data_IF_424828120529
#
_entry.id   IF_424828120529
#
_cell.length_a   1.000
_cell.length_b   1.000
_cell.length_c   1.000
_cell.angle_alpha   90.00
_cell.angle_beta   90.00
_cell.angle_gamma   90.00
#
_symmetry.space_group_name_H-M   'P 1'
#
loop_
_entity.id
_entity.type
_entity.pdbx_description
1 polymer ?
#
# COMPACT_ATOMS: atom_id res chain seq x y z
N UNK A 1 -40.42 -2.05 6.49
CA UNK A 1 -39.95 -3.03 7.66
C UNK A 1 -40.02 -2.11 9.07
N UNK A 2 -38.93 -1.15 9.17
CA UNK A 2 -38.99 -0.16 10.44
C UNK A 2 -40.26 1.11 10.42
N UNK A 3 -40.36 1.44 9.32
CA UNK A 3 -41.29 2.31 8.93
C UNK A 3 -43.00 1.85 9.14
N UNK A 4 -43.04 0.49 8.80
CA UNK A 4 -44.32 -0.49 8.73
C UNK A 4 -44.58 -0.34 10.44
N UNK A 5 -43.31 -0.47 10.84
CA UNK A 5 -43.83 -1.22 12.55
C UNK A 5 -43.85 0.60 13.45
N UNK A 6 -43.01 1.36 13.14
CA UNK A 6 -43.40 2.74 13.38
C UNK A 6 -44.59 3.24 13.04
N UNK A 7 -45.39 3.17 11.72
CA UNK A 7 -46.97 3.33 11.47
C UNK A 7 -47.97 2.75 12.20
N UNK A 8 -47.75 0.95 12.45
CA UNK A 8 -48.40 0.48 13.20
C UNK A 8 -48.54 0.68 14.79
N UNK A 9 -47.15 1.30 15.14
CA UNK A 9 -47.42 1.16 16.76
C UNK A 9 -47.42 2.93 16.47
N UNK A 10 -47.80 3.70 16.13
CA UNK A 10 -48.88 5.25 16.16
C UNK A 10 -49.97 5.15 16.33
N UNK A 11 -50.05 3.95 15.20
CA UNK A 11 -52.26 3.87 15.11
C UNK A 11 -52.29 3.27 16.51
N UNK A 12 -51.09 2.10 16.81
CA UNK A 12 -52.29 1.30 18.26
C UNK A 12 -52.40 2.53 19.55
N UNK A 13 -51.38 3.79 19.52
CA UNK A 13 -51.33 4.86 20.79
C UNK A 13 -52.41 5.70 20.52
N UNK A 14 -52.86 5.73 19.13
CA UNK A 14 -53.98 6.34 19.34
C UNK A 14 -55.22 5.66 19.70
N UNK A 15 -55.27 4.40 18.79
CA UNK A 15 -56.47 3.47 19.19
C UNK A 15 -56.50 3.64 21.25
N UNK A 16 -55.36 3.32 21.49
CA UNK A 16 -55.69 3.05 23.06
C UNK A 16 -56.42 4.11 23.78
N UNK A 17 -55.82 5.75 23.17
CA UNK A 17 -56.33 7.09 23.85
C UNK A 17 -57.97 7.43 23.63
N UNK A 18 -58.53 6.30 22.31
CA UNK A 18 -60.07 6.26 22.13
C UNK A 18 -60.71 5.92 23.26
N UNK A 19 -61.78 6.93 23.89
CA UNK A 19 -63.30 6.79 24.60
C UNK A 19 -64.30 5.68 24.19
N UNK A 20 -64.15 5.73 23.22
CA UNK A 20 -65.38 4.98 22.56
C UNK A 20 -65.36 3.50 21.89
N UNK A 21 -65.72 2.85 23.25
CA UNK A 21 -65.58 1.00 23.25
C UNK A 21 -66.06 0.71 22.24
N UNK A 22 -67.10 1.02 21.16
CA UNK A 22 -67.62 0.35 20.14
C UNK A 22 -66.90 0.24 18.99
N UNK A 23 -66.89 2.13 18.77
CA UNK A 23 -65.26 2.41 17.46
C UNK A 23 -63.72 1.16 18.13
N UNK A 24 -63.56 1.43 19.27
CA UNK A 24 -61.87 0.51 19.50
C UNK A 24 -62.08 -0.25 19.36
N UNK A 25 -63.27 -1.93 19.36
CA UNK A 25 -63.10 -2.83 18.60
C UNK A 25 -63.28 -2.99 17.46
N UNK A 26 -63.92 -1.96 16.58
CA UNK A 26 -64.27 -2.20 15.33
C UNK A 26 -62.72 -2.02 14.16
N UNK A 27 -62.03 -1.18 15.01
CA UNK A 27 -60.86 -0.47 14.54
C UNK A 27 -59.51 -1.80 14.91
N UNK A 28 -59.87 -2.49 16.19
CA UNK A 28 -58.86 -3.35 16.54
C UNK A 28 -58.76 -4.64 15.55
N UNK A 29 -60.13 -4.75 15.33
CA UNK A 29 -60.44 -5.73 14.51
C UNK A 29 -59.55 -6.13 12.98
N UNK A 30 -59.78 -5.01 12.61
CA UNK A 30 -59.13 -5.09 11.27
C UNK A 30 -57.71 -4.46 11.37
N UNK A 31 -56.78 -4.56 12.48
CA UNK A 31 -55.60 -4.48 11.93
C UNK A 31 -54.81 -5.87 12.45
N UNK A 32 -53.52 -6.06 11.24
CA UNK A 32 -52.70 -7.35 11.54
C UNK A 32 -52.44 -7.09 12.41
N UNK A 33 -51.85 -8.24 13.08
CA UNK A 33 -51.38 -8.09 14.52
C UNK A 33 -49.70 -7.87 14.95
N UNK A 34 -49.67 -8.32 13.28
CA UNK A 34 -47.76 -8.33 13.27
C UNK A 34 -47.85 -7.32 11.82
N UNK A 35 -46.85 -6.54 11.34
CA UNK A 35 -46.51 -5.81 10.37
C UNK A 35 -45.40 -6.72 10.09
N UNK A 36 -45.47 -6.77 8.47
CA UNK A 36 -45.31 -7.86 7.58
C UNK A 36 -43.16 -7.80 8.25
N UNK A 37 -42.78 -9.06 8.79
CA UNK A 37 -41.16 -9.11 8.63
C UNK A 37 -40.49 -9.49 7.26
N UNK A 38 -39.49 -9.06 7.07
CA UNK A 38 -38.71 -9.11 5.33
C UNK A 38 -38.08 -11.16 6.14
N UNK A 39 -38.19 -12.01 5.10
CA UNK A 39 -37.86 -13.33 5.42
C UNK A 39 -36.11 -13.25 4.99
N UNK A 40 -35.16 -13.51 5.56
CA UNK A 40 -33.88 -13.05 5.70
C UNK A 40 -33.32 -14.91 5.76
N UNK A 41 -34.23 -15.41 5.02
CA UNK A 41 -33.82 -17.02 5.17
C UNK A 41 -32.51 -17.17 3.97
N UNK A 42 -33.05 -16.51 2.69
CA UNK A 42 -32.93 -16.22 1.72
C UNK A 42 -31.43 -15.70 1.83
N UNK A 43 -30.76 -15.38 2.81
CA UNK A 43 -29.85 -14.29 2.53
C UNK A 43 -28.35 -14.65 3.06
N UNK A 44 -27.86 -15.92 2.13
CA UNK A 44 -26.47 -16.45 2.20
C UNK A 44 -25.48 -15.54 2.04
N UNK A 45 -25.04 -15.04 2.90
CA UNK A 45 -23.66 -13.89 3.18
C UNK A 45 -22.48 -15.11 2.86
N UNK A 46 -22.19 -14.49 1.62
CA UNK A 46 -20.89 -15.19 0.93
C UNK A 46 -19.35 -14.93 1.13
N UNK A 47 -19.07 -15.12 2.66
CA UNK A 47 -17.91 -14.59 3.24
C UNK A 47 -16.61 -15.32 2.70
N UNK A 48 -17.37 -17.10 2.07
CA UNK A 48 -15.80 -17.90 2.17
C UNK A 48 -15.36 -17.32 0.87
N UNK A 49 -16.32 -17.28 -0.21
CA UNK A 49 -15.60 -16.71 -1.47
C UNK A 49 -14.72 -15.67 -1.76
N UNK A 50 -14.94 -14.60 -0.52
CA UNK A 50 -14.51 -13.19 -0.81
C UNK A 50 -12.86 -13.17 0.07
N UNK A 51 -12.92 -14.27 1.35
CA UNK A 51 -11.29 -15.00 2.03
C UNK A 51 -10.78 -15.52 1.26
N UNK A 52 -11.31 -16.65 -0.10
CA UNK A 52 -10.32 -17.18 -0.70
C UNK A 52 -9.73 -16.41 -1.77
N UNK A 53 -10.44 -15.03 -2.53
CA UNK A 53 -9.54 -14.35 -3.34
C UNK A 53 -8.49 -13.41 -2.59
N UNK A 54 -8.74 -12.72 -1.26
CA UNK A 54 -7.63 -12.25 -0.59
C UNK A 54 -6.89 -13.14 -0.48
N UNK A 55 -6.95 -14.23 -0.08
CA UNK A 55 -6.00 -15.02 1.19
C UNK A 55 -4.89 -15.40 -0.70
N UNK A 56 -5.65 -16.02 -1.38
CA UNK A 56 -4.56 -16.30 -2.48
C UNK A 56 -3.89 -15.20 -2.98
N UNK A 57 -4.67 -13.83 -3.18
CA UNK A 57 -3.54 -12.27 -3.64
C UNK A 57 -2.62 -12.29 -2.52
N UNK A 58 -2.98 -12.21 -1.45
CA UNK A 58 -1.51 -11.98 -0.02
C UNK A 58 -0.69 -12.90 -0.41
N UNK A 59 -1.00 -14.34 -0.39
CA UNK A 59 0.17 -15.23 -0.93
C UNK A 59 1.30 -15.01 -2.02
N UNK A 60 0.47 -14.82 -3.01
CA UNK A 60 1.11 -14.52 -4.14
C UNK A 60 1.86 -13.17 -3.89
N UNK A 61 1.36 -11.82 -3.29
CA UNK A 61 2.17 -10.81 -2.95
C UNK A 61 3.56 -11.62 -2.22
N UNK A 62 2.90 -11.90 -1.33
CA UNK A 62 4.33 -12.34 -0.19
C UNK A 62 5.44 -13.31 -1.09
N UNK A 63 5.00 -13.92 -1.71
CA UNK A 63 5.79 -14.93 -2.65
C UNK A 63 6.59 -13.76 -3.40
N UNK A 64 6.21 -13.10 -3.85
CA UNK A 64 7.03 -11.79 -4.64
C UNK A 64 8.04 -11.09 -3.78
N UNK A 65 7.64 -10.72 -3.08
CA UNK A 65 8.00 -9.80 -1.83
C UNK A 65 9.87 -10.71 -1.63
N UNK A 66 9.10 -11.73 -1.05
CA UNK A 66 10.01 -12.57 -0.91
C UNK A 66 11.46 -13.36 -1.99
N UNK A 67 11.16 -13.34 -2.80
CA UNK A 67 11.74 -13.44 -4.05
C UNK A 67 12.94 -12.38 -4.51
N UNK A 68 12.23 -10.93 -4.61
CA UNK A 68 13.08 -9.33 -4.69
C UNK A 68 14.26 -9.10 -3.50
N UNK A 69 13.56 -10.21 -2.48
CA UNK A 69 14.49 -9.84 -0.58
C UNK A 69 15.82 -10.33 -0.89
N UNK A 70 15.46 -11.70 -1.61
CA UNK A 70 16.75 -12.83 -1.93
C UNK A 70 17.10 -12.55 -2.92
N UNK A 71 16.87 -12.10 -4.28
CA UNK A 71 17.45 -11.35 -5.40
C UNK A 71 18.41 -10.19 -4.88
N UNK A 72 18.03 -9.45 -4.25
CA UNK A 72 18.92 -8.59 -3.32
C UNK A 72 19.97 -8.40 -2.82
N UNK A 73 19.78 -9.44 -1.65
CA UNK A 73 20.57 -10.43 -0.99
C UNK A 73 21.88 -11.10 -2.03
N UNK A 74 21.30 -11.78 -2.96
CA UNK A 74 22.13 -12.19 -3.90
C UNK A 74 22.92 -11.27 -4.71
N UNK A 75 22.76 -9.66 -4.55
CA UNK A 75 23.63 -8.95 -5.37
C UNK A 75 24.36 -8.25 -4.49
N UNK A 76 23.97 -8.09 -3.24
CA UNK A 76 24.69 -7.43 -2.00
C UNK A 76 25.86 -8.44 -1.74
N UNK A 77 25.56 -9.89 -1.85
CA UNK A 77 26.39 -11.01 -1.54
C UNK A 77 27.69 -10.69 -2.63
N UNK A 78 27.46 -10.65 -3.78
CA UNK A 78 28.48 -10.71 -5.16
C UNK A 78 29.28 -9.71 -4.79
N UNK A 79 28.58 -8.57 -4.00
CA UNK A 79 29.59 -6.91 -3.93
C UNK A 79 30.55 -7.28 -2.84
N UNK A 80 30.32 -8.33 -1.88
CA UNK A 80 30.75 -8.20 -0.57
C UNK A 80 31.64 -9.22 -0.32
N UNK A 81 31.84 -10.18 -1.09
CA UNK A 81 32.31 -11.43 -0.93
C UNK A 81 33.35 -11.74 -1.75
N UNK A 82 34.40 -11.48 -1.64
CA UNK A 82 35.99 -11.79 -2.13
C UNK A 82 36.57 -10.79 -1.74
N UNK A 83 38.23 -11.24 -0.86
CA UNK A 83 39.10 -9.74 -0.84
C UNK A 83 40.07 -10.25 -1.96
N UNK A 84 39.74 -11.01 -3.34
CA UNK A 84 40.84 -11.10 -4.10
C UNK A 84 39.90 -10.60 -5.64
N UNK A 85 38.71 -11.02 -5.64
CA UNK A 85 37.77 -11.11 -7.01
C UNK A 85 36.40 -9.86 -6.88
N UNK A 86 36.76 -9.58 -5.37
CA UNK A 86 36.12 -8.18 -5.42
C UNK A 86 36.39 -7.23 -6.70
N UNK A 87 37.37 -7.02 -6.82
CA UNK A 87 38.33 -5.66 -8.08
C UNK A 87 37.57 -6.18 -9.23
N UNK A 88 37.54 -6.92 -9.53
CA UNK A 88 37.01 -7.26 -11.21
C UNK A 88 35.92 -7.28 -11.00
N UNK A 89 34.75 -7.33 -10.95
CA UNK A 89 33.64 -7.27 -10.61
C UNK A 89 33.29 -5.51 -10.48
N UNK A 90 33.75 -5.26 -9.19
CA UNK A 90 33.36 -4.19 -8.81
C UNK A 90 34.06 -2.96 -9.58
N UNK A 91 35.19 -3.07 -10.49
CA UNK A 91 35.77 -2.43 -11.26
C UNK A 91 34.93 -2.14 -12.61
N UNK A 92 34.59 -3.68 -13.02
CA UNK A 92 33.60 -3.54 -14.29
C UNK A 92 31.92 -2.90 -14.00
N UNK A 93 31.52 -3.11 -13.05
CA UNK A 93 30.69 -2.12 -12.61
C UNK A 93 30.76 -0.63 -12.12
N UNK A 94 32.16 -0.30 -11.64
CA UNK A 94 32.82 1.07 -11.75
C UNK A 94 32.88 1.70 -13.27
N UNK A 95 33.01 0.60 -14.43
CA UNK A 95 33.19 1.10 -15.48
C UNK A 95 32.19 1.44 -16.27
N UNK A 96 31.04 1.16 -16.10
CA UNK A 96 29.49 1.30 -16.28
C UNK A 96 29.28 2.96 -16.20
N UNK A 97 29.44 3.68 -15.38
CA UNK A 97 29.43 4.66 -14.87
C UNK A 97 30.88 5.69 -14.86
N UNK A 98 31.62 5.18 -16.04
CA UNK A 98 32.94 6.01 -16.66
C UNK A 98 32.25 7.13 -16.95
N UNK A 99 33.35 8.45 -16.29
CA UNK A 99 32.65 9.65 -16.92
C UNK A 99 34.01 10.09 -17.22
N UNK A 100 34.29 10.83 -18.29
CA UNK A 100 35.65 11.99 -18.61
C UNK A 100 36.16 12.63 -17.61
N UNK A 101 36.18 12.91 -16.74
CA UNK A 101 36.41 13.91 -15.33
C UNK A 101 37.98 14.58 -16.03
N UNK A 102 37.76 15.90 -16.03
CA UNK A 102 38.81 16.61 -16.05
C UNK A 102 38.12 17.79 -14.98
N UNK A 103 39.69 18.28 -14.65
CA UNK A 103 40.10 19.26 -13.60
C UNK A 103 39.90 20.61 -13.90
N UNK A 104 39.58 21.30 -13.24
CA UNK A 104 39.12 22.83 -13.74
C UNK A 104 40.59 23.87 -13.21
N UNK A 105 40.90 24.25 -14.59
CA UNK A 105 42.72 25.11 -13.85
C UNK A 105 42.55 26.81 -13.02
N UNK A 106 41.05 27.12 -13.36
CA UNK A 106 40.80 27.96 -12.95
C UNK A 106 40.91 28.28 -11.37
N UNK A 107 40.35 26.58 -11.04
CA UNK A 107 40.53 26.36 -9.33
C UNK A 107 41.65 25.95 -8.50
N UNK A 108 42.91 26.16 -9.74
CA UNK A 108 43.73 24.72 -9.11
C UNK A 108 44.64 25.85 -8.19
N UNK A 109 45.47 25.48 -7.20
CA UNK A 109 46.06 25.62 -6.14
C UNK A 109 47.11 26.52 -6.69
N UNK A 110 47.72 27.67 -6.41
CA UNK A 110 48.86 28.20 -7.25
C UNK A 110 50.26 27.73 -7.33
N UNK A 111 50.15 26.64 -6.72
CA UNK A 111 51.70 26.04 -6.11
C UNK A 111 51.49 24.78 -7.18
N UNK A 112 50.05 24.34 -7.67
CA UNK A 112 50.22 22.86 -8.62
C UNK A 112 50.21 23.42 -9.83
N UNK A 113 50.43 22.52 -11.09
CA UNK A 113 49.87 22.72 -12.08
C UNK A 113 49.33 21.96 -12.59
N UNK A 114 48.10 22.13 -13.85
CA UNK A 114 47.41 21.10 -14.46
C UNK A 114 48.00 21.21 -15.53
N UNK A 115 47.82 20.09 -16.55
CA UNK A 115 48.08 19.34 -18.12
C UNK A 115 46.68 20.19 -18.25
N UNK A 116 46.84 20.41 -20.06
CA UNK A 116 46.20 20.93 -20.56
C UNK A 116 45.27 20.64 -20.93
N UNK A 117 45.01 19.04 -21.10
CA UNK A 117 44.26 17.98 -21.17
C UNK A 117 43.04 17.73 -19.79
N UNK A 118 43.55 18.58 -18.60
CA UNK A 118 42.99 18.50 -17.14
C UNK A 118 43.04 16.87 -16.52
N UNK A 119 44.09 16.09 -17.13
CA UNK A 119 43.90 14.58 -16.42
C UNK A 119 45.02 15.09 -15.79
N UNK A 120 45.97 15.69 -15.42
CA UNK A 120 47.30 15.49 -14.60
C UNK A 120 47.33 16.51 -13.84
N UNK A 121 48.26 16.63 -12.84
CA UNK A 121 48.64 17.38 -11.96
C UNK A 121 49.82 17.46 -11.32
N UNK A 122 50.74 18.46 -10.98
CA UNK A 122 52.25 18.26 -10.48
C UNK A 122 52.56 19.43 -9.98
N UNK A 123 53.30 19.04 -8.56
CA UNK A 123 53.48 20.46 -7.57
C UNK A 123 54.63 21.44 -8.45
N UNK A 124 54.69 22.54 -8.90
CA UNK A 124 55.67 23.67 -8.89
C UNK A 124 56.69 24.00 -7.90
N UNK A 125 57.67 22.80 -8.02
CA UNK A 125 58.94 23.37 -6.99
C UNK A 125 59.21 24.44 -7.22
N UNK A 126 59.10 25.46 -6.95
CA UNK A 126 60.25 26.67 -7.54
C UNK A 126 61.39 26.65 -7.17
N UNK A 127 61.97 26.23 -8.95
CA UNK A 127 63.27 26.75 -8.87
C UNK A 127 63.82 27.95 -8.01
N UNK A 128 64.22 27.69 -6.74
CA UNK A 128 65.28 28.71 -6.42
C UNK A 128 66.78 29.12 -7.22
#
# INVERSE_FOLDING_TARGET
>A
EISDLKETATKLEKLKQSKDLPSFLQSYQNQPLLPPTMDLSGFVFTKHLEIQHTHTSLRRSISQLRTLVSQMNKEINRFSSCPDASNEVMLQYMQQHEVNIVLDPETAHPLLSVSADGKRVWYNSGTG
#
